data_IF_818953005315
#
_entry.id   IF_818953005315
#
_cell.length_a   1.000
_cell.length_b   1.000
_cell.length_c   1.000
_cell.angle_alpha   90.00
_cell.angle_beta   90.00
_cell.angle_gamma   90.00
#
_symmetry.space_group_name_H-M   'P 1'
#
loop_
_entity.id
_entity.type
_entity.pdbx_description
1 polymer ?
#
# COMPACT_ATOMS: atom_id res chain seq x y z
N UNK A 1 -13.02 6.72 -2.39
CA UNK A 1 -13.36 5.79 -1.86
C UNK A 1 -15.12 5.97 -2.09
N UNK A 2 -15.81 6.57 -2.58
CA UNK A 2 -17.35 6.29 -2.98
C UNK A 2 -17.32 5.51 -4.59
N UNK A 3 -16.20 5.66 -5.58
CA UNK A 3 -15.76 5.05 -6.55
C UNK A 3 -15.45 3.56 -6.60
N UNK A 4 -14.68 3.30 -5.54
CA UNK A 4 -14.28 2.06 -5.26
C UNK A 4 -15.43 1.55 -4.18
N UNK A 5 -15.99 1.87 -3.25
CA UNK A 5 -17.55 1.30 -2.69
C UNK A 5 -18.58 0.98 -3.57
N UNK A 6 -18.96 1.61 -5.07
CA UNK A 6 -19.86 0.98 -6.11
C UNK A 6 -19.36 0.33 -7.24
N UNK A 7 -17.70 -0.31 -6.90
CA UNK A 7 -17.26 -1.43 -7.67
C UNK A 7 -17.59 -2.55 -6.87
N UNK A 8 -17.49 -3.88 -7.22
CA UNK A 8 -17.95 -5.54 -6.56
C UNK A 8 -16.77 -5.53 -5.90
N UNK A 9 -16.57 -5.51 -5.01
CA UNK A 9 -14.80 -6.39 -3.91
C UNK A 9 -14.46 -7.14 -4.74
N UNK A 10 -15.08 -8.24 -5.71
CA UNK A 10 -14.65 -9.19 -6.19
C UNK A 10 -13.79 -8.80 -7.71
N UNK A 11 -14.26 -7.47 -8.14
CA UNK A 11 -13.92 -7.03 -9.41
C UNK A 11 -12.89 -5.83 -9.03
N UNK A 12 -12.28 -5.73 -7.69
CA UNK A 12 -11.29 -4.75 -7.67
C UNK A 12 -9.79 -5.41 -7.84
N UNK A 13 -9.04 -5.18 -8.52
CA UNK A 13 -7.94 -5.72 -9.12
C UNK A 13 -7.14 -5.13 -9.29
N UNK A 14 -5.72 -4.91 -8.15
CA UNK A 14 -4.42 -4.01 -7.99
C UNK A 14 -3.72 -4.18 -9.04
N UNK A 15 -3.49 -3.99 -9.85
CA UNK A 15 -2.62 -3.79 -11.14
C UNK A 15 -1.96 -2.64 -10.96
N UNK A 16 -1.10 -2.32 -12.10
CA UNK A 16 -0.15 -0.88 -12.29
C UNK A 16 -1.24 0.09 -12.93
N UNK A 17 -1.75 -0.19 -13.86
CA UNK A 17 -3.02 0.78 -14.44
C UNK A 17 -4.13 0.94 -12.99
N UNK A 18 -4.60 0.51 -12.46
CA UNK A 18 -5.19 0.54 -11.38
C UNK A 18 -4.59 1.62 -10.44
N UNK A 19 -3.09 1.41 -10.12
CA UNK A 19 -2.67 2.19 -8.95
C UNK A 19 -2.66 3.84 -9.93
N UNK A 20 -2.10 3.97 -10.99
CA UNK A 20 -1.85 4.95 -12.18
C UNK A 20 -3.16 5.61 -12.01
N UNK A 21 -4.08 5.17 -12.71
CA UNK A 21 -5.48 6.01 -12.34
C UNK A 21 -6.16 6.42 -10.80
N UNK A 22 -6.25 5.86 -10.23
CA UNK A 22 -6.27 6.34 -8.54
C UNK A 22 -5.10 7.60 -8.23
N UNK A 23 -3.73 7.37 -8.73
CA UNK A 23 -3.29 8.28 -8.76
C UNK A 23 -3.63 9.38 -9.24
N UNK A 24 -4.56 9.83 -10.46
CA UNK A 24 -4.50 10.55 -11.22
C UNK A 24 -5.88 11.17 -10.44
N UNK A 25 -7.30 10.64 -10.33
CA UNK A 25 -7.79 10.38 -10.01
C UNK A 25 -7.82 11.60 -8.67
N UNK A 26 -6.95 10.70 -7.98
CA UNK A 26 -6.61 11.78 -6.47
C UNK A 26 -5.49 13.54 -6.73
N UNK A 27 -5.26 13.13 -8.16
CA UNK A 27 -4.33 14.68 -8.08
C UNK A 27 -4.24 15.30 -9.36
N UNK A 28 -4.81 14.33 -10.29
CA UNK A 28 -5.40 15.21 -11.64
C UNK A 28 -5.32 16.25 -12.35
N UNK A 29 -6.42 17.24 -11.05
CA UNK A 29 -7.04 18.38 -11.41
C UNK A 29 -5.92 19.72 -11.05
N UNK A 30 -5.13 19.32 -10.13
CA UNK A 30 -4.05 20.31 -9.31
C UNK A 30 -2.97 19.90 -10.21
N UNK A 31 -2.35 18.47 -10.80
CA UNK A 31 -1.19 18.21 -11.22
C UNK A 31 -0.83 16.97 -12.62
N UNK A 32 -1.76 18.36 -13.56
CA UNK A 32 -2.43 17.57 -14.69
C UNK A 32 -0.85 16.69 -15.91
N UNK A 33 0.14 16.81 -15.29
CA UNK A 33 1.33 16.79 -16.15
C UNK A 33 2.26 15.68 -15.89
N UNK A 34 1.80 15.18 -14.38
CA UNK A 34 2.74 14.16 -14.29
C UNK A 34 1.48 13.22 -13.11
N UNK A 35 0.47 13.63 -13.04
CA UNK A 35 -0.86 12.77 -11.83
C UNK A 35 -1.25 11.85 -12.97
N UNK A 36 -1.50 9.95 -12.07
CA UNK A 36 -1.38 8.87 -12.89
C UNK A 36 -0.16 8.19 -13.34
N UNK A 37 0.93 8.91 -13.45
CA UNK A 37 2.64 8.30 -14.55
C UNK A 37 3.38 8.34 -13.04
N UNK A 38 4.00 7.24 -13.55
CA UNK A 38 5.15 6.76 -12.09
C UNK A 38 6.60 8.04 -12.67
N UNK A 39 7.12 7.91 -11.55
CA UNK A 39 8.35 9.16 -11.40
C UNK A 39 9.34 8.77 -12.33
N UNK A 40 10.00 9.71 -12.85
CA UNK A 40 11.17 9.81 -13.76
C UNK A 40 12.54 10.24 -13.70
N UNK A 41 12.15 10.63 -12.19
CA UNK A 41 13.49 10.84 -11.38
C UNK A 41 13.76 10.06 -10.18
N UNK A 42 14.66 10.12 -9.34
CA UNK A 42 15.23 9.34 -8.22
C UNK A 42 14.60 10.59 -6.99
N UNK A 43 14.31 9.95 -6.13
CA UNK A 43 14.09 10.79 -5.05
C UNK A 43 14.95 9.91 -3.99
N UNK A 44 13.84 10.80 -2.37
CA UNK A 44 14.85 10.36 -1.46
C UNK A 44 13.77 10.34 -0.74
N UNK A 45 13.28 10.04 0.71
CA UNK A 45 11.94 9.45 1.14
C UNK A 45 12.49 9.79 3.17
N UNK A 46 12.41 10.76 3.55
CA UNK A 46 13.25 10.56 4.89
C UNK A 46 14.78 10.30 4.49
N UNK A 47 14.99 8.95 5.00
CA UNK A 47 16.16 8.16 5.38
C UNK A 47 16.04 7.10 4.03
N UNK A 48 15.21 6.78 3.98
CA UNK A 48 14.88 6.08 2.35
C UNK A 48 15.32 6.48 1.18
N UNK A 49 16.18 5.52 0.13
CA UNK A 49 16.54 6.03 -1.08
C UNK A 49 15.47 4.62 -1.90
N UNK A 50 14.85 4.87 -2.37
CA UNK A 50 14.06 4.13 -3.00
C UNK A 50 14.76 3.53 -4.50
N UNK A 51 14.11 2.77 -5.14
CA UNK A 51 14.72 1.99 -6.29
C UNK A 51 14.75 2.87 -7.19
N UNK A 52 15.96 3.00 -8.33
CA UNK A 52 16.00 3.85 -9.12
C UNK A 52 14.54 3.87 -10.27
N UNK A 53 14.49 5.38 -10.47
CA UNK A 53 13.15 5.65 -11.23
C UNK A 53 13.00 4.24 -12.94
N UNK A 54 14.04 4.50 -13.45
CA UNK A 54 13.67 2.89 -14.32
C UNK A 54 13.67 1.87 -13.99
N UNK A 55 13.58 1.37 -12.87
CA UNK A 55 13.23 0.07 -12.13
C UNK A 55 11.69 -0.13 -12.13
N UNK A 56 10.98 1.33 -11.06
CA UNK A 56 9.47 1.69 -10.96
C UNK A 56 8.92 0.66 -12.19
N UNK A 57 8.77 1.11 -12.89
CA UNK A 57 8.23 0.57 -13.84
C UNK A 57 7.83 -1.39 -13.50
N UNK A 58 8.47 -2.53 -13.90
CA UNK A 58 8.99 -3.51 -13.51
C UNK A 58 8.60 -3.61 -11.99
N UNK A 59 9.18 -2.97 -10.73
CA UNK A 59 8.52 -3.35 -9.69
C UNK A 59 7.29 -3.38 -9.54
N UNK A 60 6.87 -2.12 -9.65
CA UNK A 60 5.00 -1.65 -9.39
C UNK A 60 4.50 -2.92 -9.98
N UNK A 61 4.95 -3.70 -11.65
CA UNK A 61 4.21 -5.26 -11.88
C UNK A 61 4.75 -6.56 -11.54
N UNK A 62 5.73 -6.26 -10.79
CA UNK A 62 5.76 -7.65 -10.01
C UNK A 62 5.44 -7.30 -8.27
N UNK A 63 4.89 -6.33 -7.98
CA UNK A 63 4.45 -6.03 -6.66
C UNK A 63 2.61 -6.59 -7.21
N UNK A 64 2.22 -6.12 -8.48
CA UNK A 64 0.73 -6.32 -8.53
C UNK A 64 1.04 -7.61 -8.58
N UNK A 65 1.76 -8.24 -9.49
CA UNK A 65 1.69 -9.72 -9.89
C UNK A 65 1.79 -10.46 -8.77
N UNK A 66 2.68 -10.65 -7.73
CA UNK A 66 2.53 -11.21 -6.60
C UNK A 66 1.18 -10.67 -5.47
N UNK A 67 0.77 -9.23 -5.05
CA UNK A 67 0.19 -9.52 -4.85
C UNK A 67 -1.27 -10.04 -5.03
N UNK A 68 -1.64 -10.17 -6.24
CA UNK A 68 -2.61 -11.14 -6.97
C UNK A 68 -2.17 -12.73 -6.32
N UNK A 69 -1.18 -13.41 -6.85
CA UNK A 69 -0.74 -14.66 -6.60
C UNK A 69 -0.65 -14.98 -4.81
N UNK A 70 -0.34 -13.84 -4.28
CA UNK A 70 -1.01 -13.69 -2.77
C UNK A 70 -2.13 -14.46 -1.86
N UNK A 71 -2.56 -13.25 -2.83
CA UNK A 71 -4.35 -13.74 -2.58
C UNK A 71 -4.61 -14.69 -3.04
N UNK A 72 -4.86 -15.41 -3.96
CA UNK A 72 -5.06 -16.63 -4.00
C UNK A 72 -4.64 -17.91 -2.99
N UNK A 73 -3.60 -17.83 -2.07
CA UNK A 73 -3.14 -18.90 -1.47
C UNK A 73 -3.49 -18.06 0.20
N UNK A 74 -4.47 -16.71 0.37
CA UNK A 74 -4.35 -16.68 1.68
C UNK A 74 -5.44 -17.30 1.99
N UNK A 75 -5.08 -17.99 3.44
CA UNK A 75 -5.96 -19.23 3.85
C UNK A 75 -7.05 -18.02 4.50
N UNK A 76 -8.45 -18.50 4.56
CA UNK A 76 -9.39 -18.00 5.29
C UNK A 76 -8.98 -17.99 6.71
N UNK A 77 -9.68 -17.24 7.03
CA UNK A 77 -10.03 -17.04 9.05
C UNK A 77 -8.24 -16.99 9.66
N UNK A 78 -7.04 -16.47 8.75
CA UNK A 78 -5.91 -17.07 9.26
C UNK A 78 -5.82 -15.01 9.61
N UNK A 79 -6.14 -14.82 10.92
CA UNK A 79 -5.77 -13.14 11.03
C UNK A 79 -3.97 -13.10 10.84
N UNK A 80 -3.70 -13.91 11.06
CA UNK A 80 -1.44 -14.10 11.20
C UNK A 80 -1.16 -13.66 9.65
N UNK A 81 -2.06 -14.67 9.38
CA UNK A 81 -1.09 -14.47 7.35
C UNK A 81 -1.63 -13.49 6.92
N UNK A 82 -3.12 -12.82 6.99
CA UNK A 82 -4.21 -11.51 6.25
C UNK A 82 -2.61 -10.28 6.80
N UNK A 83 -2.67 -10.12 8.07
CA UNK A 83 -1.85 -9.06 8.87
C UNK A 83 -0.17 -9.01 8.20
N UNK A 84 0.10 -10.42 7.63
CA UNK A 84 1.60 -10.77 7.09
C UNK A 84 1.24 -9.77 5.86
N UNK A 85 0.34 -10.27 4.90
CA UNK A 85 -0.31 -10.08 3.80
C UNK A 85 0.08 -8.40 3.48
N UNK A 86 -1.01 -7.73 4.66
CA UNK A 86 -1.15 -6.24 4.60
C UNK A 86 -0.02 -5.51 4.92
N UNK A 87 0.91 -6.06 5.98
CA UNK A 87 2.54 -5.56 6.33
C UNK A 87 3.43 -5.50 4.95
N UNK A 88 3.09 -6.79 4.45
CA UNK A 88 4.02 -6.20 3.12
C UNK A 88 3.67 -5.76 1.93
N UNK A 89 1.91 -5.73 1.97
CA UNK A 89 1.87 -4.59 0.97
C UNK A 89 1.90 -3.04 1.41
N UNK A 90 1.84 -2.75 2.29
CA UNK A 90 2.20 -1.56 2.99
C UNK A 90 3.29 -1.08 3.44
N UNK A 91 4.43 -1.87 3.22
CA UNK A 91 5.88 -2.11 3.01
C UNK A 91 5.75 -1.47 1.51
N UNK A 92 5.51 -2.63 1.10
CA UNK A 92 6.89 -2.62 -0.58
C UNK A 92 5.78 -2.07 -1.53
N UNK A 93 4.92 -0.81 -0.96
CA UNK A 93 4.65 -0.01 -1.87
C UNK A 93 5.31 1.30 -1.57
N UNK A 94 5.39 1.19 -0.10
CA UNK A 94 6.35 2.13 -0.02
C UNK A 94 7.64 2.39 -0.18
N UNK A 95 7.95 1.37 -0.27
CA UNK A 95 9.58 1.38 -0.84
C UNK A 95 10.03 1.44 -1.57
N UNK A 96 8.89 0.99 -2.77
CA UNK A 96 9.14 1.01 -4.58
C UNK A 96 8.68 2.78 -4.86
N UNK A 97 8.00 3.40 -3.64
CA UNK A 97 7.92 4.82 -4.22
C UNK A 97 8.05 5.44 -5.63
N UNK A 98 6.36 4.65 -6.20
CA UNK A 98 6.16 4.88 -7.42
C UNK A 98 5.79 5.97 -8.12
N UNK A 99 5.21 7.31 -7.57
CA UNK A 99 5.17 8.37 -7.87
C UNK A 99 5.73 9.02 -7.64
N UNK A 100 5.87 10.33 -8.24
CA UNK A 100 6.24 11.69 -7.87
C UNK A 100 6.11 12.63 -6.57
N UNK A 101 4.81 12.67 -5.69
CA UNK A 101 4.03 12.98 -4.67
C UNK A 101 2.74 12.04 -4.53
N UNK A 102 1.99 12.03 -3.39
CA UNK A 102 0.92 11.15 -2.83
C UNK A 102 0.94 9.64 -2.74
N UNK A 103 2.00 9.32 -2.44
CA UNK A 103 2.52 7.55 -2.87
C UNK A 103 1.92 7.53 -1.10
N UNK A 104 2.01 7.81 -0.08
CA UNK A 104 1.17 7.60 0.89
C UNK A 104 -0.14 7.87 1.48
N UNK A 105 -0.54 8.23 0.36
CA UNK A 105 -2.40 8.48 0.21
C UNK A 105 -2.76 7.52 -0.82
N UNK A 106 -1.99 7.13 -1.79
CA UNK A 106 -2.23 5.34 -2.88
C UNK A 106 -2.14 4.50 -2.32
N UNK A 107 -1.29 4.32 -1.08
CA UNK A 107 -0.56 3.19 -0.52
C UNK A 107 -1.89 2.92 0.27
N UNK A 108 -2.10 3.88 1.13
CA UNK A 108 -3.65 3.57 2.08
C UNK A 108 -4.61 3.42 1.55
N UNK A 109 -5.21 3.96 0.18
CA UNK A 109 -5.97 3.19 -0.65
C UNK A 109 -5.94 1.83 -0.80
N UNK A 110 -4.71 1.23 -1.55
CA UNK A 110 -4.26 0.44 -1.84
C UNK A 110 -4.84 -0.45 -0.94
N UNK A 111 -4.61 -0.28 0.41
CA UNK A 111 -4.78 -0.87 1.45
C UNK A 111 -6.07 -1.20 2.31
N UNK A 112 -6.93 0.30 2.14
CA UNK A 112 -8.12 0.11 2.55
C UNK A 112 -9.19 -0.48 1.35
N UNK A 113 -8.66 -0.89 -0.04
CA UNK A 113 -9.73 -1.58 -1.18
C UNK A 113 -9.37 -2.81 -0.80
N UNK A 114 -8.03 -3.43 -0.08
CA UNK A 114 -7.96 -4.78 0.09
C UNK A 114 -8.47 -5.64 1.22
N UNK A 115 -8.64 -4.74 1.85
CA UNK A 115 -9.65 -4.59 3.21
C UNK A 115 -11.34 -5.06 3.35
N UNK A 116 -11.76 -3.91 2.03
CA UNK A 116 -13.04 -3.94 1.57
C UNK A 116 -12.93 -5.43 0.30
N UNK A 117 -11.95 -5.83 -0.29
CA UNK A 117 -11.97 -7.06 -1.02
C UNK A 117 -11.92 -8.46 -0.22
N UNK A 118 -11.41 -8.07 1.28
CA UNK A 118 -10.85 -9.65 1.75
C UNK A 118 -12.39 -9.40 3.07
N UNK A 119 -13.18 -8.19 2.91
CA UNK A 119 -14.64 -8.25 3.72
C UNK A 119 -14.05 -8.31 5.22
N UNK A 120 -12.39 -7.65 5.17
CA UNK A 120 -12.19 -7.04 6.82
C UNK A 120 -13.01 -6.07 6.98
N UNK A 121 -13.09 -5.73 8.43
CA UNK A 121 -14.04 -4.00 9.31
C UNK A 121 -13.01 -2.97 8.89
N UNK A 122 -13.30 -1.90 7.76
CA UNK A 122 -12.57 -0.66 7.94
C UNK A 122 -11.77 -0.28 9.36
N UNK A 123 -10.25 -0.52 9.05
CA UNK A 123 -9.39 -0.15 10.15
C UNK A 123 -8.90 1.29 9.75
N UNK A 124 -7.93 1.86 10.25
CA UNK A 124 -7.12 3.05 10.63
C UNK A 124 -6.02 2.16 9.32
N UNK A 125 -5.55 2.85 8.32
CA UNK A 125 -4.65 1.92 7.76
C UNK A 125 -2.81 2.67 7.48
N UNK A 126 -3.32 4.48 8.48
CA UNK A 126 -1.90 4.76 9.25
C UNK A 126 -2.33 5.45 10.71
N UNK A 127 -1.28 5.51 11.33
CA UNK A 127 -1.61 6.39 12.22
C UNK A 127 -1.62 7.65 12.24
N UNK A 128 -2.79 8.34 13.14
CA UNK A 128 -3.00 9.70 13.29
C UNK A 128 -2.65 10.36 14.16
N UNK A 129 -2.34 10.11 14.78
CA UNK A 129 -1.33 10.58 16.36
C UNK A 129 0.26 10.25 16.02
N UNK A 130 1.00 11.63 16.83
CA UNK A 130 2.68 11.47 16.71
C UNK A 130 3.60 10.43 16.91
N UNK A 131 2.83 9.54 18.16
CA UNK A 131 3.65 8.57 18.60
C UNK A 131 3.38 7.43 17.82
N UNK A 132 2.20 7.15 17.35
CA UNK A 132 2.21 5.51 16.50
C UNK A 132 2.56 6.56 15.23
N UNK A 133 2.32 7.26 14.48
CA UNK A 133 3.58 7.79 13.25
C UNK A 133 4.73 7.25 13.38
N UNK A 134 5.33 7.95 14.07
CA UNK A 134 6.84 7.42 14.91
C UNK A 134 7.14 5.85 14.97
N UNK A 135 6.76 5.18 15.58
CA UNK A 135 6.36 3.58 15.42
C UNK A 135 6.09 3.33 14.29
N UNK A 136 5.12 3.40 13.65
CA UNK A 136 4.74 2.74 12.08
C UNK A 136 5.96 3.31 11.18
N UNK A 137 6.55 4.39 11.28
CA UNK A 137 7.81 4.83 10.47
C UNK A 137 8.93 4.13 10.73
N UNK A 138 9.34 3.42 11.67
CA UNK A 138 10.17 2.66 12.45
C UNK A 138 9.92 1.43 12.16
N UNK A 139 8.79 0.70 11.68
CA UNK A 139 8.54 -0.13 11.37
C UNK A 139 8.71 -0.69 9.98
N UNK A 140 7.97 0.08 9.06
CA UNK A 140 8.71 0.47 8.06
C UNK A 140 10.30 0.42 7.53
N UNK A 141 10.85 0.88 8.25
CA UNK A 141 12.12 1.04 8.35
C UNK A 141 13.23 -0.17 8.79
N UNK A 142 12.37 -1.53 9.31
CA UNK A 142 12.75 -2.46 9.71
C UNK A 142 12.18 -3.31 8.80
N UNK A 143 11.14 -2.97 7.90
CA UNK A 143 10.62 -3.64 6.77
C UNK A 143 12.04 -3.08 5.95
N UNK A 144 12.78 -1.99 5.54
CA UNK A 144 13.63 -1.92 4.49
C UNK A 144 15.12 -2.91 4.96
N UNK A 145 15.16 -3.04 5.94
CA UNK A 145 16.48 -4.08 6.80
C UNK A 145 15.70 -5.29 6.59
N UNK A 146 14.67 -5.92 6.03
CA UNK A 146 14.38 -7.04 5.80
C UNK A 146 13.33 -7.44 7.32
N UNK A 147 13.04 -7.12 8.17
CA UNK A 147 12.15 -7.08 8.87
C UNK A 147 10.94 -6.83 9.14
N UNK A 148 9.51 -7.12 8.78
CA UNK A 148 8.73 -7.04 8.36
C UNK A 148 7.11 -7.34 9.79
N UNK A 149 8.21 -7.88 10.78
CA UNK A 149 7.54 -8.54 11.94
C UNK A 149 7.26 -6.95 12.85
N UNK A 150 7.73 -6.23 13.27
CA UNK A 150 7.34 -5.16 14.09
C UNK A 150 5.93 -4.42 12.78
N UNK A 151 5.66 -4.32 11.68
CA UNK A 151 4.73 -4.05 10.44
C UNK A 151 3.69 -4.83 10.60
N UNK A 152 3.83 -5.87 10.89
CA UNK A 152 3.03 -7.38 10.84
C UNK A 152 2.18 -7.16 11.98
N UNK A 153 2.82 -6.56 13.36
CA UNK A 153 2.47 -6.40 14.43
C UNK A 153 1.10 -5.57 14.58
N UNK A 154 1.78 -4.01 13.83
CA UNK A 154 0.36 -3.27 14.29
C UNK A 154 -0.45 -3.92 13.08
N UNK A 155 -0.48 -4.39 12.10
CA UNK A 155 -1.70 -5.25 11.63
C UNK A 155 -2.71 -5.58 12.19
N UNK A 156 -2.14 -7.11 12.84
CA UNK A 156 -2.63 -7.47 14.04
C UNK A 156 -3.58 -6.34 14.75
N UNK A 157 -3.14 -5.68 15.69
CA UNK A 157 -3.86 -4.86 16.57
C UNK A 157 -4.51 -4.12 16.06
N UNK A 158 -4.32 -3.40 15.10
CA UNK A 158 -5.73 -2.81 14.04
C UNK A 158 -6.64 -3.66 13.53
N UNK A 159 -6.58 -4.71 13.29
CA UNK A 159 -7.13 -5.38 12.80
C UNK A 159 -8.25 -6.33 14.24
N UNK A 160 -7.45 -6.56 15.37
CA UNK A 160 -8.27 -6.94 16.82
C UNK A 160 -8.70 -5.83 17.25
N UNK A 161 -8.60 -4.73 17.20
CA UNK A 161 -9.50 -3.71 17.34
C UNK A 161 -10.44 -3.48 17.29
N UNK A 162 -10.60 -4.14 15.64
CA UNK A 162 -11.69 -3.88 14.92
C UNK A 162 -12.60 -5.25 14.89
N UNK A 163 -12.85 -5.78 15.83
CA UNK A 163 -13.91 -7.37 15.69
C UNK A 163 -14.18 -7.02 17.16
#
# INVERSE_FOLDING_TARGET
LDRILRTSAQDIAITPDWLCERHRDLAGDLFPGWAGRFRTTDVKVGTLEPPPYYQVPMLVRSFCDDLTERLRHLPEDDLTHIASLLAWVDWRFQWIHPFKDFNGRIGRLTLAALLYKLALPPVETAPTDHDGRRAYLEALRAGDAGDLLPLQQQWIDRLAAAI
#
